data_IF_780493878386
#
_entry.id   IF_780493878386
#
_cell.length_a   1.000
_cell.length_b   1.000
_cell.length_c   1.000
_cell.angle_alpha   90.00
_cell.angle_beta   90.00
_cell.angle_gamma   90.00
#
_symmetry.space_group_name_H-M   'P 1'
#
loop_
_entity.id
_entity.type
_entity.pdbx_description
1 polymer ?
#
# COMPACT_ATOMS: atom_id res chain seq x y z
N UNK A 1 10.23 4.33 -9.06
CA UNK A 1 9.76 3.59 -10.08
C UNK A 1 9.30 3.53 -11.20
N UNK A 2 9.12 3.01 -12.19
CA UNK A 2 8.28 3.09 -13.54
C UNK A 2 6.63 2.48 -12.96
N UNK A 3 5.29 3.38 -12.90
CA UNK A 3 4.54 2.58 -12.22
C UNK A 3 3.79 1.54 -13.74
N UNK A 4 3.87 0.90 -12.88
CA UNK A 4 3.27 -0.60 -13.63
C UNK A 4 2.10 -0.38 -13.84
N UNK A 5 1.80 -0.81 -15.15
CA UNK A 5 0.31 -0.41 -15.92
C UNK A 5 -0.39 -2.24 -16.05
N UNK A 6 -1.42 -2.33 -16.05
CA UNK A 6 -2.00 -3.31 -15.84
C UNK A 6 -3.17 -3.16 -17.39
N UNK A 7 -3.19 -4.60 -18.26
CA UNK A 7 -4.39 -4.22 -19.02
C UNK A 7 -5.69 -5.14 -18.87
N UNK A 8 -6.70 -4.55 -18.27
CA UNK A 8 -7.54 -4.93 -18.18
C UNK A 8 -9.01 -4.97 -19.17
N UNK A 9 -9.45 -6.04 -19.63
CA UNK A 9 -10.47 -5.66 -20.38
C UNK A 9 -10.36 -4.68 -21.57
N UNK A 10 -9.18 -4.46 -22.31
CA UNK A 10 -8.46 -3.68 -23.53
C UNK A 10 -8.27 -2.44 -22.91
N UNK A 11 -8.62 -1.69 -21.65
CA UNK A 11 -8.04 -0.82 -20.48
C UNK A 11 -6.52 -0.95 -20.06
N UNK A 12 -5.64 0.06 -19.61
CA UNK A 12 -4.92 0.47 -19.27
C UNK A 12 -5.10 0.94 -17.59
N UNK A 13 -4.84 0.09 -16.38
CA UNK A 13 -4.63 0.55 -15.22
C UNK A 13 -3.54 0.84 -14.65
N UNK A 14 -3.62 1.85 -13.07
CA UNK A 14 -2.37 1.60 -12.75
C UNK A 14 -3.04 1.27 -11.38
N UNK A 15 -1.99 0.60 -10.35
CA UNK A 15 -2.13 0.11 -8.87
C UNK A 15 -2.34 1.67 -8.00
N UNK A 16 -3.43 1.53 -7.61
CA UNK A 16 -3.72 2.53 -6.43
C UNK A 16 -2.00 2.35 -5.62
N UNK A 17 -1.94 4.19 -5.20
CA UNK A 17 -1.01 3.82 -4.14
C UNK A 17 -1.35 3.97 -2.81
N UNK A 18 -0.84 3.35 -2.09
CA UNK A 18 -0.99 2.97 -0.54
C UNK A 18 -1.09 4.43 0.38
N UNK A 19 -0.22 5.04 0.03
CA UNK A 19 -0.52 6.44 0.46
C UNK A 19 -2.02 7.63 0.32
N UNK A 20 -2.57 6.93 -0.39
CA UNK A 20 -3.52 8.09 -1.58
C UNK A 20 -5.07 7.36 -0.99
N UNK A 21 -4.66 5.86 -0.39
CA UNK A 21 -6.01 5.11 0.12
C UNK A 21 -6.69 5.64 1.74
N UNK A 22 -7.47 6.16 1.44
CA UNK A 22 -8.54 6.84 2.86
C UNK A 22 -8.94 5.88 3.59
N UNK A 23 -9.27 5.94 5.05
CA UNK A 23 -8.91 5.20 5.63
C UNK A 23 -10.55 3.69 5.69
N UNK A 24 -11.81 4.05 5.19
CA UNK A 24 -12.53 3.23 5.00
C UNK A 24 -12.14 2.38 3.32
N UNK A 25 -11.75 2.94 2.55
CA UNK A 25 -10.91 2.41 1.46
C UNK A 25 -10.03 1.35 1.67
N UNK A 26 -9.23 1.05 2.84
CA UNK A 26 -8.09 0.54 3.11
C UNK A 26 -8.63 -0.56 3.86
N UNK A 27 -9.82 0.04 5.18
CA UNK A 27 -11.01 -1.01 5.88
C UNK A 27 -11.52 -2.26 4.77
N UNK A 28 -11.89 -1.22 3.44
CA UNK A 28 -12.97 -2.29 2.70
C UNK A 28 -11.52 -3.42 2.23
N UNK A 29 -10.23 -3.11 2.13
CA UNK A 29 -9.60 -3.94 1.15
C UNK A 29 -8.83 -4.69 1.70
N UNK A 30 -8.85 -4.31 3.38
CA UNK A 30 -7.95 -5.32 4.49
C UNK A 30 -9.31 -6.48 4.94
N UNK A 31 -10.75 -6.30 5.02
CA UNK A 31 -11.43 -6.78 4.58
C UNK A 31 -11.94 -7.91 3.84
N UNK A 32 -11.14 -7.75 2.58
CA UNK A 32 -11.13 -8.49 1.17
C UNK A 32 -10.17 -9.50 1.46
N UNK A 33 -9.46 -8.92 1.49
CA UNK A 33 -7.71 -9.79 1.53
C UNK A 33 -7.47 -10.48 2.64
N UNK A 34 -8.42 -10.26 3.72
CA UNK A 34 -8.05 -11.05 5.17
C UNK A 34 -7.20 -10.16 5.90
N UNK A 35 -6.67 -9.47 5.83
CA UNK A 35 -5.47 -8.98 6.92
C UNK A 35 -5.58 -8.54 7.87
N UNK A 36 -5.51 -9.45 8.81
CA UNK A 36 -5.96 -8.96 10.59
C UNK A 36 -4.65 -8.36 11.52
N UNK A 37 -3.05 -7.82 10.11
CA UNK A 37 -2.57 -7.25 10.90
C UNK A 37 -1.45 -6.50 9.98
N UNK A 38 -0.96 -5.66 10.41
CA UNK A 38 0.51 -4.85 9.24
C UNK A 38 1.22 -5.91 8.68
N UNK A 39 1.78 -7.31 9.51
CA UNK A 39 2.33 -8.23 9.06
C UNK A 39 1.79 -9.06 8.12
N UNK A 40 0.56 -9.09 8.07
CA UNK A 40 -0.26 -10.73 7.43
C UNK A 40 0.12 -10.25 6.08
N UNK A 41 1.03 -11.20 5.14
CA UNK A 41 1.55 -10.69 4.02
C UNK A 41 0.53 -12.38 2.86
N UNK A 42 -0.48 -12.56 3.56
CA UNK A 42 -0.91 -13.88 3.04
C UNK A 42 -2.75 -13.13 2.22
N UNK A 43 -2.30 -13.73 1.11
CA UNK A 43 -3.63 -13.37 0.27
C UNK A 43 -4.72 -14.48 0.46
N UNK A 44 -5.80 -14.74 0.52
CA UNK A 44 -6.90 -15.44 0.46
C UNK A 44 -7.36 -15.35 -1.03
N UNK A 45 -7.37 -16.78 -1.36
CA UNK A 45 -7.37 -17.12 -3.15
C UNK A 45 -8.62 -16.92 -3.23
N UNK A 46 -10.02 -16.59 -2.28
CA UNK A 46 -11.85 -16.48 -2.87
C UNK A 46 -11.74 -15.30 -2.73
N UNK A 47 -11.05 -14.35 -3.25
CA UNK A 47 -11.58 -13.10 -3.47
C UNK A 47 -12.14 -12.61 -5.29
N UNK A 48 -13.41 -11.99 -5.14
CA UNK A 48 -13.97 -11.76 -6.34
C UNK A 48 -13.53 -10.43 -7.22
N UNK A 49 -13.28 -11.15 -7.99
CA UNK A 49 -12.12 -10.00 -8.60
C UNK A 49 -13.34 -8.34 -9.11
N UNK A 50 -14.36 -8.08 -9.45
CA UNK A 50 -15.44 -7.56 -9.38
C UNK A 50 -15.54 -6.44 -7.83
N UNK A 51 -15.30 -7.45 -7.19
CA UNK A 51 -15.30 -6.28 -5.15
C UNK A 51 -14.11 -5.97 -5.32
N UNK A 52 -12.40 -6.52 -5.73
CA UNK A 52 -11.08 -5.94 -5.07
C UNK A 52 -10.71 -5.44 -6.27
N UNK A 53 -10.40 -5.50 -7.59
CA UNK A 53 -9.92 -4.54 -8.52
C UNK A 53 -10.14 -3.42 -8.47
N UNK A 54 -11.84 -2.67 -8.34
CA UNK A 54 -11.88 -1.64 -8.93
C UNK A 54 -11.51 -0.88 -7.41
N UNK A 55 -10.90 -1.36 -5.80
CA UNK A 55 -10.65 -0.76 -4.83
C UNK A 55 -8.70 -0.67 -5.44
N UNK A 56 -8.36 -1.16 -5.94
CA UNK A 56 -6.94 -2.08 -6.26
C UNK A 56 -6.47 -0.62 -7.37
N UNK A 57 -7.66 -0.38 -8.52
CA UNK A 57 -6.77 0.04 -9.53
C UNK A 57 -7.42 1.25 -10.19
N UNK A 58 -6.67 2.28 -10.29
CA UNK A 58 -6.97 3.83 -11.02
C UNK A 58 -7.06 3.61 -12.24
N UNK A 59 -8.12 4.52 -13.35
CA UNK A 59 -8.55 3.82 -14.54
C UNK A 59 -10.19 4.47 -14.59
N UNK A 60 -10.42 3.92 -15.97
CA UNK A 60 -12.18 3.85 -15.97
C UNK A 60 -12.72 3.11 -15.80
N UNK A 61 -13.18 3.11 -14.26
CA UNK A 61 -14.21 1.94 -13.79
C UNK A 61 -15.45 1.90 -13.98
N UNK A 62 -16.27 2.79 -14.54
CA UNK A 62 -17.55 2.80 -15.03
C UNK A 62 -18.07 1.49 -16.06
N UNK A 63 -17.54 1.63 -17.13
CA UNK A 63 -17.39 0.58 -17.88
C UNK A 63 -16.45 -1.11 -18.03
N UNK A 64 -15.75 -1.26 -17.25
CA UNK A 64 -15.07 -2.27 -17.44
C UNK A 64 -15.50 -3.24 -16.32
N UNK A 65 -15.17 -4.67 -17.60
CA UNK A 65 -15.40 -5.91 -16.55
C UNK A 65 -14.38 -6.58 -16.01
N UNK A 66 -14.48 -6.42 -14.76
CA UNK A 66 -13.61 -6.95 -14.11
C UNK A 66 -13.50 -8.68 -13.74
N UNK A 67 -14.70 -9.15 -14.42
CA UNK A 67 -14.99 -10.77 -14.16
C UNK A 67 -14.47 -11.60 -14.64
N UNK A 68 -13.82 -10.66 -15.76
CA UNK A 68 -13.53 -11.50 -17.35
C UNK A 68 -11.62 -11.45 -16.39
N UNK A 69 -10.99 -10.95 -15.77
CA UNK A 69 -9.81 -10.58 -16.00
C UNK A 69 -9.47 -11.86 -14.97
N UNK A 70 -8.03 -12.26 -16.21
CA UNK A 70 -7.51 -13.72 -15.57
C UNK A 70 -6.36 -14.11 -14.89
N UNK A 71 -6.93 -15.01 -13.96
CA UNK A 71 -6.29 -15.66 -12.56
C UNK A 71 -5.02 -14.91 -12.09
N UNK A 72 -4.23 -15.25 -13.07
CA UNK A 72 -2.63 -15.00 -13.27
C UNK A 72 -2.92 -13.22 -12.99
N UNK A 73 -3.61 -12.48 -13.89
CA UNK A 73 -3.66 -10.93 -13.91
C UNK A 73 -3.95 -10.34 -12.51
N UNK A 74 -4.72 -10.93 -11.96
CA UNK A 74 -5.43 -10.93 -10.47
C UNK A 74 -4.52 -11.13 -9.60
N UNK A 75 -3.71 -12.28 -9.73
CA UNK A 75 -2.98 -12.28 -8.56
C UNK A 75 -1.29 -11.60 -8.73
N UNK A 76 -1.08 -10.98 -9.79
CA UNK A 76 -0.22 -10.44 -10.35
C UNK A 76 -0.38 -8.89 -9.26
N UNK A 77 -1.23 -8.72 -9.32
CA UNK A 77 -1.88 -6.99 -9.14
C UNK A 77 -2.33 -7.43 -7.04
N UNK A 78 -2.59 -8.14 -7.21
CA UNK A 78 -2.90 -8.55 -5.83
C UNK A 78 -1.74 -8.84 -5.02
N UNK A 79 -0.57 -9.30 -5.67
CA UNK A 79 0.99 -9.33 -5.15
C UNK A 79 1.99 -8.08 -5.07
N UNK A 80 1.27 -6.63 -5.87
CA UNK A 80 2.12 -5.81 -6.39
C UNK A 80 1.54 -5.01 -5.11
N UNK A 81 -0.17 -5.21 -4.77
CA UNK A 81 -0.60 -4.71 -3.89
C UNK A 81 -0.32 -4.51 -2.79
N UNK A 82 0.04 -5.78 -2.44
CA UNK A 82 0.69 -6.23 -0.76
C UNK A 82 2.39 -5.86 -0.55
N UNK A 83 3.54 -6.04 -1.71
CA UNK A 83 4.33 -5.52 -1.66
C UNK A 83 4.13 -3.83 -1.49
N UNK A 84 3.19 -3.05 -1.96
CA UNK A 84 3.41 -1.58 -1.72
C UNK A 84 3.27 -1.15 -0.81
N UNK A 85 1.88 -2.14 0.37
CA UNK A 85 1.63 -2.08 1.14
C UNK A 85 2.65 -1.95 2.35
N UNK A 86 3.31 -3.27 2.06
CA UNK A 86 4.46 -3.59 3.01
C UNK A 86 6.03 -2.64 2.82
N UNK A 87 5.68 -2.37 1.73
CA UNK A 87 7.10 -1.39 1.53
C UNK A 87 6.54 0.18 1.95
N UNK A 88 5.29 0.72 2.22
CA UNK A 88 4.81 1.54 2.77
C UNK A 88 5.10 1.56 4.44
N UNK A 89 4.83 0.31 5.18
CA UNK A 89 4.60 0.01 6.50
C UNK A 89 5.91 0.34 6.92
N UNK A 90 6.96 -0.63 6.16
CA UNK A 90 8.52 -0.76 6.31
C UNK A 90 9.31 0.37 6.29
N UNK A 91 8.95 1.54 5.42
CA UNK A 91 9.19 2.46 4.84
C UNK A 91 9.31 3.62 5.74
N UNK A 92 8.22 3.26 6.44
CA UNK A 92 7.33 4.26 7.32
C UNK A 92 8.44 4.33 8.84
N UNK A 93 8.86 3.17 9.34
CA UNK A 93 9.31 3.11 10.54
C UNK A 93 11.09 3.77 10.29
N UNK A 94 11.66 3.50 9.08
CA UNK A 94 12.95 4.48 8.75
C UNK A 94 12.68 5.89 8.53
N UNK A 95 11.76 6.79 8.31
CA UNK A 95 11.45 7.86 8.46
C UNK A 95 11.15 8.40 9.68
N UNK A 96 10.65 7.85 10.56
CA UNK A 96 10.21 8.14 11.69
C UNK A 96 10.77 7.89 12.92
N UNK A 97 11.79 6.68 12.48
CA UNK A 97 13.27 6.55 13.59
C UNK A 97 14.28 7.41 13.45
N UNK A 98 14.26 7.36 12.11
CA UNK A 98 15.63 8.42 11.65
C UNK A 98 15.28 10.05 12.37
N UNK A 99 13.70 10.69 12.10
CA UNK A 99 13.49 12.06 12.66
C UNK A 99 13.16 11.90 14.46
N UNK A 100 12.96 10.70 14.91
CA UNK A 100 13.19 10.60 16.35
C UNK A 100 14.62 10.73 17.30
N UNK A 101 15.33 9.79 16.17
CA UNK A 101 16.85 10.10 16.38
C UNK A 101 17.50 11.32 16.49
N UNK A 102 17.67 11.64 15.09
CA UNK A 102 17.22 13.29 14.99
C UNK A 102 16.98 14.35 15.64
N UNK A 103 16.16 14.49 16.49
CA UNK A 103 15.26 15.32 17.71
C UNK A 103 16.45 14.61 18.94
N UNK A 104 16.45 13.51 19.43
CA UNK A 104 17.61 12.95 20.14
C UNK A 104 18.82 13.94 20.31
N UNK A 105 19.04 13.88 19.13
CA UNK A 105 20.70 13.90 19.06
C UNK A 105 20.66 15.61 19.26
N UNK A 106 19.62 16.03 18.72
CA UNK A 106 19.69 18.04 19.35
C UNK A 106 19.12 18.02 20.21
N UNK A 107 18.98 17.59 21.59
CA UNK A 107 18.70 17.60 22.43
C UNK A 107 19.59 17.58 23.43
N UNK A 108 20.55 16.04 23.23
CA UNK A 108 21.81 16.05 23.89
C UNK A 108 22.47 16.66 23.41
N UNK A 109 22.98 17.58 22.15
CA UNK A 109 23.47 18.42 22.28
C UNK A 109 23.34 19.98 22.83
N UNK A 110 22.13 20.41 23.14
CA UNK A 110 21.74 21.32 23.90
C UNK A 110 21.96 21.08 25.27
N UNK A 111 21.69 19.88 25.96
CA UNK A 111 21.65 20.18 27.16
C UNK A 111 23.50 20.28 27.86
N UNK A 112 24.35 19.70 26.52
CA UNK A 112 25.58 19.39 26.87
C UNK A 112 26.43 21.29 26.56
N UNK A 113 25.56 21.71 25.53
CA UNK A 113 26.16 23.40 25.74
C UNK A 113 25.62 23.92 27.09
N UNK A 114 24.46 23.80 27.75
CA UNK A 114 24.15 24.13 29.03
C UNK A 114 25.28 23.45 30.52
N UNK A 115 25.64 22.91 30.36
CA UNK A 115 26.34 22.80 30.91
C UNK A 115 28.06 22.73 30.87
N UNK A 116 28.45 23.40 29.83
CA UNK A 116 29.67 23.95 29.15
C UNK A 116 29.51 25.57 29.93
N UNK A 117 28.75 26.52 29.92
CA UNK A 117 28.88 27.41 30.54
C UNK A 117 28.02 27.61 31.91
#
# INVERSE_FOLDING_TARGET
>A
MKEKKYLVDGKEYSLVSYEDLTVDEEAQINALLGFQSPDDNTISLNVSPDKILPLLLVGDKENTNFKKVSYKTLLDIMTDFIVARVDFFYGIPNYLQDSIELKMKQKRNFLQKKKAN
#
